data_IF_972677551684
#
_entry.id   IF_972677551684
#
_cell.length_a   1.000
_cell.length_b   1.000
_cell.length_c   1.000
_cell.angle_alpha   90.00
_cell.angle_beta   90.00
_cell.angle_gamma   90.00
#
_symmetry.space_group_name_H-M   'P 1'
#
loop_
_entity.id
_entity.type
_entity.pdbx_description
1 polymer ?
#
# COMPACT_ATOMS: atom_id res chain seq x y z
N UNK A 1 -22.94 3.70 3.02
CA UNK A 1 -21.60 2.57 2.81
C UNK A 1 -20.08 2.88 3.03
N UNK A 2 -19.87 2.26 4.12
CA UNK A 2 -18.81 2.96 4.90
C UNK A 2 -17.43 2.52 4.07
N UNK A 3 -17.25 3.52 3.53
CA UNK A 3 -15.60 3.52 2.63
C UNK A 3 -14.55 3.22 3.76
N UNK A 4 -14.15 1.58 3.56
CA UNK A 4 -12.88 1.37 4.38
C UNK A 4 -11.72 2.17 4.28
N UNK A 5 -12.01 3.35 2.93
CA UNK A 5 -10.88 3.85 1.92
C UNK A 5 -10.70 5.08 3.12
N UNK A 6 -10.84 5.70 3.81
CA UNK A 6 -11.01 6.76 4.81
C UNK A 6 -9.67 7.10 5.55
N UNK A 7 -9.30 6.00 6.27
CA UNK A 7 -8.30 5.67 6.92
C UNK A 7 -6.78 4.74 6.17
N UNK A 8 -5.67 5.67 6.79
CA UNK A 8 -4.75 4.98 6.42
C UNK A 8 -4.13 3.70 6.72
N UNK A 9 -3.83 2.51 6.36
CA UNK A 9 -4.15 0.74 7.07
C UNK A 9 -2.76 1.18 7.95
N UNK A 10 -1.58 2.02 7.62
CA UNK A 10 -0.53 2.19 8.66
C UNK A 10 -0.35 3.52 9.68
N UNK A 11 -0.33 4.22 9.14
CA UNK A 11 -0.45 5.65 10.56
C UNK A 11 -1.94 5.94 10.56
N UNK A 12 -3.45 4.86 10.63
CA UNK A 12 -3.85 5.13 10.58
C UNK A 12 -4.93 6.67 10.83
N UNK A 13 -4.24 7.59 10.06
CA UNK A 13 -4.24 8.58 10.02
C UNK A 13 -5.72 8.93 8.87
N UNK A 14 -6.30 9.84 9.05
CA UNK A 14 -7.79 10.20 8.07
C UNK A 14 -7.58 11.15 6.73
N UNK A 15 -6.42 11.46 6.74
CA UNK A 15 -6.05 12.36 5.21
C UNK A 15 -5.52 11.20 4.21
N UNK A 16 -6.63 10.76 3.52
CA UNK A 16 -6.20 10.37 2.58
C UNK A 16 -6.55 11.03 1.30
N UNK A 17 -5.69 10.85 0.07
CA UNK A 17 -5.87 11.25 -1.16
C UNK A 17 -6.45 10.07 -2.24
N UNK A 18 -7.29 10.21 -2.88
CA UNK A 18 -7.75 8.95 -3.70
C UNK A 18 -7.17 9.56 -5.04
N UNK A 19 -6.40 8.48 -5.73
CA UNK A 19 -5.94 8.62 -7.59
C UNK A 19 -6.54 7.51 -8.28
N UNK A 20 -7.94 7.09 -8.46
CA UNK A 20 -8.53 6.34 -8.89
C UNK A 20 -8.54 4.88 -8.75
N UNK A 21 -7.60 4.23 -8.73
CA UNK A 21 -7.49 2.43 -8.31
C UNK A 21 -6.44 2.30 -7.37
N UNK A 22 -5.47 3.39 -6.97
CA UNK A 22 -5.09 3.62 -5.28
C UNK A 22 -5.52 4.60 -4.32
N UNK A 23 -4.55 4.95 -3.11
CA UNK A 23 -5.23 5.68 -2.08
C UNK A 23 -3.72 6.30 -2.10
N UNK A 24 -3.43 7.16 -1.84
CA UNK A 24 -1.95 7.74 -1.44
C UNK A 24 -2.54 8.73 0.16
N UNK A 25 -1.18 8.20 0.96
CA UNK A 25 -1.73 8.67 2.41
C UNK A 25 -0.67 9.92 1.87
N UNK A 26 -0.79 11.46 2.34
CA UNK A 26 0.37 12.51 2.77
C UNK A 26 1.19 12.31 3.90
N UNK A 27 0.21 11.88 5.29
CA UNK A 27 1.50 11.33 6.14
C UNK A 27 2.28 10.79 6.03
N UNK A 28 2.24 9.45 5.67
CA UNK A 28 2.88 8.57 5.49
C UNK A 28 3.97 8.09 4.11
N UNK A 29 3.55 9.30 3.33
CA UNK A 29 3.78 9.38 1.63
C UNK A 29 3.91 7.91 1.58
N UNK A 30 3.13 7.37 1.85
CA UNK A 30 2.93 5.54 1.03
C UNK A 30 1.29 5.56 0.25
N UNK A 31 1.61 4.83 -0.94
CA UNK A 31 0.92 4.40 -1.67
C UNK A 31 -0.18 2.75 -1.64
N UNK A 32 -1.40 2.73 -1.64
CA UNK A 32 -2.04 1.67 -0.76
C UNK A 32 -3.06 1.08 -2.27
N UNK A 33 -2.81 0.01 -2.65
CA UNK A 33 -4.29 -0.31 -3.59
C UNK A 33 -5.33 -0.87 -3.28
N UNK A 34 -6.27 -0.13 -3.62
CA UNK A 34 -7.78 -0.20 -2.95
C UNK A 34 -8.53 -1.51 -2.70
N UNK A 35 -7.47 -2.65 -3.73
CA UNK A 35 -8.19 -3.68 -4.06
C UNK A 35 -7.38 -4.34 -2.40
N UNK A 36 -6.53 -4.34 -2.21
CA UNK A 36 -5.35 -4.35 -1.04
C UNK A 36 -6.22 -4.34 0.35
N UNK A 37 -7.03 -2.86 0.01
CA UNK A 37 -7.50 -2.95 1.15
C UNK A 37 -9.36 -3.09 1.50
N UNK A 38 -9.70 -3.58 0.56
CA UNK A 38 -10.81 -4.34 1.11
C UNK A 38 -10.75 -5.65 1.04
N UNK A 39 -9.58 -6.61 0.06
CA UNK A 39 -8.98 -8.13 0.17
C UNK A 39 -8.46 -8.45 1.70
N UNK A 40 -7.73 -7.56 2.32
CA UNK A 40 -7.01 -7.88 3.05
C UNK A 40 -7.18 -6.83 4.59
N UNK A 41 -6.37 -7.48 5.75
CA UNK A 41 -6.81 -6.90 6.96
C UNK A 41 -6.02 -5.67 7.13
N UNK A 42 -5.84 -4.48 8.10
CA UNK A 42 -4.82 -3.28 7.31
C UNK A 42 -3.39 -4.19 7.60
N UNK A 43 -3.11 -5.04 8.94
CA UNK A 43 -1.87 -5.07 8.87
C UNK A 43 -1.11 -6.08 7.90
N UNK A 44 -1.77 -6.67 6.79
CA UNK A 44 -1.70 -7.16 5.94
C UNK A 44 -1.29 -6.35 5.01
N UNK A 45 -1.99 -5.03 4.49
CA UNK A 45 -1.71 -4.14 3.45
C UNK A 45 0.00 -3.25 3.44
N UNK A 46 0.61 -3.97 1.86
CA UNK A 46 1.31 -2.97 1.56
C UNK A 46 1.84 -2.31 1.04
N UNK A 47 2.65 -1.22 1.35
CA UNK A 47 2.40 0.11 0.51
C UNK A 47 2.92 -0.63 -1.38
N UNK A 48 2.78 0.53 -2.54
CA UNK A 48 3.44 -0.16 -3.18
C UNK A 48 4.70 -0.03 -3.60
N UNK A 49 5.29 0.87 -3.49
CA UNK A 49 7.07 0.75 -2.81
C UNK A 49 7.46 -0.35 -2.11
N UNK A 50 7.10 -0.66 -0.99
CA UNK A 50 7.04 -2.22 -0.37
C UNK A 50 7.25 -3.41 -1.08
N UNK A 51 5.83 -3.55 -2.09
CA UNK A 51 5.83 -4.13 -2.96
C UNK A 51 7.01 -4.48 -4.00
N UNK A 52 7.26 -3.17 -5.05
CA UNK A 52 8.43 -3.10 -5.46
C UNK A 52 9.72 -3.12 -5.02
N UNK A 53 10.27 -2.72 -4.36
CA UNK A 53 11.43 -2.90 -3.38
C UNK A 53 11.43 -4.62 -3.15
N UNK A 54 10.81 -5.32 -2.76
CA UNK A 54 10.14 -6.77 -2.22
C UNK A 54 10.77 -7.12 -3.63
N UNK A 55 9.91 -7.24 -5.07
CA UNK A 55 10.22 -7.77 -6.35
C UNK A 55 11.47 -7.67 -6.60
N UNK A 56 11.97 -6.12 -6.40
CA UNK A 56 13.80 -5.79 -7.20
C UNK A 56 14.20 -6.69 -6.28
N UNK A 57 14.33 -6.97 -4.62
CA UNK A 57 15.23 -7.54 -4.06
C UNK A 57 15.58 -8.98 -4.49
N UNK A 58 14.19 -9.92 -5.22
CA UNK A 58 13.88 -10.82 -5.33
C UNK A 58 15.01 -11.15 -6.64
N UNK A 59 14.78 -10.30 -7.83
CA UNK A 59 14.99 -10.26 -9.03
C UNK A 59 16.60 -10.48 -8.87
N UNK A 60 17.17 -9.56 -7.84
CA UNK A 60 18.46 -9.03 -7.71
C UNK A 60 19.51 -10.40 -7.26
N UNK A 61 18.61 -11.80 -6.72
CA UNK A 61 19.33 -12.50 -6.25
C UNK A 61 19.06 -13.78 -6.89
N UNK A 62 18.75 -13.50 -7.87
CA UNK A 62 19.19 -14.37 -9.04
C UNK A 62 20.36 -14.29 -9.69
N UNK A 63 20.82 -13.50 -9.68
CA UNK A 63 22.27 -13.23 -11.13
C UNK A 63 23.16 -13.61 -9.36
N UNK A 64 23.30 -14.45 -8.76
CA UNK A 64 24.19 -14.85 -7.20
C UNK A 64 24.20 -16.13 -7.40
N UNK A 65 23.82 -17.05 -8.47
CA UNK A 65 23.87 -18.50 -8.23
C UNK A 65 24.95 -18.82 -9.81
#
# INVERSE_FOLDING_TARGET
>A
MESKFNLCPRCKGTRIIDMGDTIECPDCRLEFEKADIEALESDQIFAISEKLDFIRSIKNNKNKM
#
